data_IF_047355042233
#
_entry.id   IF_047355042233
#
_cell.length_a   1.000
_cell.length_b   1.000
_cell.length_c   1.000
_cell.angle_alpha   90.00
_cell.angle_beta   90.00
_cell.angle_gamma   90.00
#
_symmetry.space_group_name_H-M   'P 1'
#
loop_
_entity.id
_entity.type
_entity.pdbx_description
1 polymer ?
#
# COMPACT_ATOMS: atom_id res chain seq x y z
N UNK A 1 14.79 6.22 -0.61
CA UNK A 1 14.07 5.63 -0.68
C UNK A 1 14.18 4.41 0.22
N UNK A 2 13.56 4.01 0.86
CA UNK A 2 13.99 3.23 1.94
C UNK A 2 13.22 1.85 1.14
N UNK A 3 14.06 0.64 0.84
CA UNK A 3 13.72 -0.77 0.06
C UNK A 3 12.25 -1.08 0.69
N UNK A 4 11.28 -1.91 0.21
CA UNK A 4 10.46 -2.95 0.99
C UNK A 4 11.28 -4.11 1.10
N UNK A 5 10.67 -3.69 3.21
CA UNK A 5 11.23 -5.39 3.56
C UNK A 5 11.39 -6.45 2.46
N UNK A 6 12.34 -7.34 2.35
CA UNK A 6 12.62 -8.20 2.02
C UNK A 6 11.89 -9.16 2.39
N UNK A 7 11.09 -10.31 1.53
CA UNK A 7 10.36 -11.33 2.03
C UNK A 7 11.56 -12.62 2.34
N UNK A 8 11.90 -13.09 3.54
CA UNK A 8 12.83 -13.94 4.40
C UNK A 8 12.11 -15.43 3.74
N UNK A 9 12.69 -16.08 3.28
CA UNK A 9 11.91 -17.43 3.55
C UNK A 9 11.44 -18.37 4.53
N UNK A 10 11.23 -17.81 5.62
CA UNK A 10 10.96 -17.52 7.34
C UNK A 10 9.37 -17.09 7.47
N UNK A 11 9.08 -15.88 6.15
CA UNK A 11 7.85 -15.13 5.88
C UNK A 11 7.18 -16.08 5.04
N UNK A 12 7.89 -16.47 4.21
CA UNK A 12 7.04 -17.54 2.98
C UNK A 12 6.21 -18.62 3.50
N UNK A 13 7.23 -19.04 4.40
CA UNK A 13 6.60 -20.34 5.17
C UNK A 13 5.50 -19.92 6.08
N UNK A 14 5.87 -19.11 7.15
CA UNK A 14 4.66 -18.45 7.74
C UNK A 14 3.05 -17.84 7.08
N UNK A 15 3.57 -17.54 5.62
CA UNK A 15 2.16 -16.61 5.20
C UNK A 15 1.38 -18.10 4.71
N UNK A 16 2.27 -19.17 4.16
CA UNK A 16 1.56 -20.78 3.73
C UNK A 16 0.91 -21.22 4.37
N UNK A 17 1.60 -21.28 5.98
CA UNK A 17 0.96 -22.21 7.04
C UNK A 17 -0.32 -21.38 7.42
N UNK A 18 -0.52 -20.18 7.43
CA UNK A 18 -1.54 -19.30 7.55
C UNK A 18 -3.10 -19.30 6.80
N UNK A 19 -1.85 -19.54 5.25
CA UNK A 19 -3.61 -19.57 4.75
C UNK A 19 -3.74 -21.33 4.27
N UNK A 20 -3.14 -22.11 4.80
CA UNK A 20 -3.34 -23.48 5.13
C UNK A 20 -4.47 -23.68 6.20
N UNK A 21 -4.18 -23.26 7.44
CA UNK A 21 -4.59 -23.05 8.33
C UNK A 21 -6.28 -22.56 8.72
N UNK A 22 -6.29 -21.41 7.39
CA UNK A 22 -7.46 -20.45 7.26
C UNK A 22 -8.34 -20.88 5.98
N UNK A 23 -8.24 -21.85 5.33
CA UNK A 23 -8.91 -22.18 4.27
C UNK A 23 -10.56 -22.45 4.38
N UNK A 24 -10.76 -23.00 5.65
CA UNK A 24 -12.08 -22.71 5.61
C UNK A 24 -12.71 -22.39 7.11
N UNK A 25 -12.37 -20.92 7.29
CA UNK A 25 -12.69 -19.86 8.13
C UNK A 25 -13.66 -19.10 7.53
N UNK A 26 -14.57 -18.94 8.29
CA UNK A 26 -15.97 -17.56 8.15
C UNK A 26 -15.40 -16.18 8.35
N UNK A 27 -15.17 -16.08 7.07
CA UNK A 27 -14.53 -14.50 7.22
C UNK A 27 -15.69 -13.51 7.56
N UNK A 28 -17.04 -13.91 7.71
CA UNK A 28 -18.41 -13.04 7.70
C UNK A 28 -18.34 -12.28 9.79
N UNK A 29 -17.43 -12.94 10.14
CA UNK A 29 -17.42 -12.91 11.82
C UNK A 29 -16.35 -11.92 11.92
N UNK A 30 -15.34 -11.86 11.09
CA UNK A 30 -13.85 -11.43 11.60
C UNK A 30 -14.25 -10.17 10.64
N UNK A 31 -13.93 -8.46 12.33
CA UNK A 31 -13.47 -7.47 11.85
C UNK A 31 -12.33 -7.21 12.14
N UNK A 32 -11.97 -7.23 10.48
CA UNK A 32 -10.37 -6.14 10.67
C UNK A 32 -9.80 -5.16 10.53
N UNK A 33 -8.96 -4.48 11.63
CA UNK A 33 -8.61 -3.03 12.05
C UNK A 33 -7.51 -3.01 11.17
N UNK A 34 -6.59 -1.80 10.86
CA UNK A 34 -4.90 -1.72 10.68
C UNK A 34 -5.74 -0.15 10.97
N UNK A 35 -4.15 0.50 11.49
CA UNK A 35 -3.82 1.94 11.00
C UNK A 35 -3.26 2.56 9.78
N UNK A 36 -4.18 3.55 9.43
CA UNK A 36 -3.66 4.45 8.28
C UNK A 36 -3.67 6.31 8.24
N UNK A 37 -2.08 6.39 8.09
CA UNK A 37 -1.90 8.29 8.28
C UNK A 37 -2.59 8.25 6.93
N UNK A 38 -3.70 9.48 6.89
CA UNK A 38 -4.09 10.29 6.09
C UNK A 38 -3.08 11.29 5.88
N UNK A 39 -2.76 12.18 4.96
CA UNK A 39 -2.44 13.50 5.11
C UNK A 39 -3.41 14.35 4.45
N UNK A 40 -4.02 15.78 4.82
CA UNK A 40 -4.67 17.11 4.47
C UNK A 40 -4.33 17.46 3.61
N UNK A 41 -3.08 17.29 3.19
CA UNK A 41 -2.27 18.08 1.79
C UNK A 41 -2.41 17.40 0.43
N UNK A 42 -3.77 17.56 0.05
CA UNK A 42 -3.94 16.90 -1.58
C UNK A 42 -3.71 15.96 -1.87
N UNK A 43 -4.47 15.51 -3.18
CA UNK A 43 -4.61 14.35 -3.43
C UNK A 43 -3.14 12.92 -3.03
N UNK A 44 -3.83 12.06 -1.66
CA UNK A 44 -2.92 11.06 -1.47
C UNK A 44 -2.47 9.90 -2.45
N UNK A 45 -2.41 10.39 -3.40
CA UNK A 45 -2.16 9.37 -5.22
C UNK A 45 -3.06 8.97 -5.47
N UNK A 46 -4.09 9.97 -5.61
CA UNK A 46 -5.48 9.97 -6.65
C UNK A 46 -5.14 11.60 -7.55
N UNK A 47 -3.91 11.80 -8.67
CA UNK A 47 -4.37 12.64 -9.61
C UNK A 47 -4.60 12.36 -10.54
N UNK A 48 -5.37 12.67 -10.94
CA UNK A 48 -6.36 12.71 -12.35
C UNK A 48 -5.52 13.36 -13.45
N UNK A 49 -4.91 12.64 -14.53
CA UNK A 49 -4.20 13.75 -15.57
C UNK A 49 -4.88 13.23 -17.19
N UNK A 50 -5.16 14.27 -17.69
CA UNK A 50 -5.54 14.16 -19.07
C UNK A 50 -4.13 13.80 -20.15
N UNK A 51 -4.29 12.51 -20.36
CA UNK A 51 -3.48 11.74 -21.46
C UNK A 51 -3.49 12.95 -22.55
N UNK A 52 -2.79 13.83 -23.21
CA UNK A 52 -2.91 13.90 -24.61
C UNK A 52 -1.62 13.58 -24.94
N UNK A 53 -1.87 12.73 -26.37
CA UNK A 53 -1.46 11.48 -27.06
C UNK A 53 -0.10 11.94 -27.94
N UNK A 54 -0.32 13.64 -27.91
CA UNK A 54 0.70 14.97 -28.79
C UNK A 54 2.07 15.05 -28.14
N UNK A 55 1.78 14.70 -26.52
CA UNK A 55 2.89 14.94 -25.51
C UNK A 55 3.72 13.77 -25.03
N UNK A 56 5.17 14.14 -24.46
CA UNK A 56 5.85 13.26 -23.62
C UNK A 56 4.67 12.61 -23.14
N UNK A 57 4.64 11.39 -22.46
CA UNK A 57 3.98 11.23 -20.96
C UNK A 57 4.55 12.09 -19.80
N UNK A 58 3.53 12.55 -19.23
CA UNK A 58 4.08 13.22 -17.64
C UNK A 58 4.43 12.42 -16.59
N UNK A 59 4.95 12.24 -16.37
CA UNK A 59 6.01 10.93 -15.26
C UNK A 59 6.05 11.66 -13.98
N UNK A 60 4.91 11.49 -13.46
CA UNK A 60 4.36 12.34 -11.85
C UNK A 60 5.21 11.15 -10.49
N UNK A 61 5.84 12.01 -9.88
CA UNK A 61 6.21 11.57 -8.68
C UNK A 61 5.84 10.87 -8.00
N UNK A 62 5.85 9.36 -7.78
CA UNK A 62 4.89 8.69 -7.00
C UNK A 62 4.93 9.02 -5.40
N UNK A 63 4.60 10.20 -4.71
CA UNK A 63 4.93 10.87 -3.38
C UNK A 63 4.60 9.82 -2.60
N UNK A 64 5.46 8.64 -1.63
CA UNK A 64 5.31 8.36 -0.97
C UNK A 64 5.22 8.70 0.55
N UNK A 65 4.29 8.50 1.14
CA UNK A 65 3.87 9.12 2.55
C UNK A 65 5.43 9.90 3.52
N UNK A 66 5.43 10.63 4.32
CA UNK A 66 6.16 11.43 4.51
C UNK A 66 6.66 12.76 4.63
N UNK A 67 5.24 13.21 5.25
CA UNK A 67 5.68 14.79 5.90
C UNK A 67 6.21 14.47 6.91
N UNK A 68 7.38 14.74 7.36
CA UNK A 68 8.04 15.13 9.22
C UNK A 68 6.66 15.36 9.84
N UNK A 69 7.46 15.13 10.87
CA UNK A 69 6.13 15.74 11.80
C UNK A 69 6.91 17.25 12.22
N UNK A 70 5.16 17.51 12.18
CA UNK A 70 5.51 19.27 12.81
C UNK A 70 4.14 18.70 13.91
N UNK A 71 4.30 19.68 15.22
CA UNK A 71 3.87 19.11 16.88
C UNK A 71 2.31 19.38 16.28
#
# INVERSE_FOLDING_TARGET
MRPAPRLTNVHKARRLDFARRNMSTNWEKIIFSDEKKFNLNGPDGYKSYWHDLRKDPAVFSKRKIGGGSLM
#
